data_IF_283802426873
#
_entry.id   IF_283802426873
#
_cell.length_a   1.000
_cell.length_b   1.000
_cell.length_c   1.000
_cell.angle_alpha   90.00
_cell.angle_beta   90.00
_cell.angle_gamma   90.00
#
_symmetry.space_group_name_H-M   'P 1'
#
loop_
_entity.id
_entity.type
_entity.pdbx_description
1 polymer ?
#
# COMPACT_ATOMS: atom_id res chain seq x y z
N UNK A 1 -3.23 36.56 1.28
CA UNK A 1 -3.93 35.81 0.23
C UNK A 1 -4.09 33.92 0.89
N UNK A 2 -4.95 33.46 1.40
CA UNK A 2 -5.29 32.21 2.14
C UNK A 2 -5.45 31.56 0.54
N UNK A 3 -5.07 30.44 0.47
CA UNK A 3 -4.94 29.86 -0.46
C UNK A 3 -6.31 28.27 0.00
N UNK A 4 -7.31 28.27 -0.21
CA UNK A 4 -8.57 27.50 0.38
C UNK A 4 -7.40 26.20 -0.49
N UNK A 5 -7.17 25.11 0.88
CA UNK A 5 -6.95 23.88 -0.22
C UNK A 5 -8.72 22.75 -0.45
N UNK A 6 -8.55 22.95 -1.70
CA UNK A 6 -9.63 22.30 -2.16
C UNK A 6 -9.83 21.02 -1.84
N UNK A 7 -11.05 20.53 -0.65
CA UNK A 7 -10.74 19.01 -0.81
C UNK A 7 -11.59 18.34 -1.63
N UNK A 8 -10.74 17.73 -2.26
CA UNK A 8 -12.03 17.23 -3.38
C UNK A 8 -11.70 15.50 -3.23
N UNK A 9 -12.44 15.43 -3.85
CA UNK A 9 -13.49 13.87 -3.30
C UNK A 9 -12.87 12.60 -4.12
N UNK A 10 -12.72 11.22 -4.06
CA UNK A 10 -11.91 10.08 -4.52
C UNK A 10 -12.84 8.81 -4.89
N UNK A 11 -12.42 7.82 -5.61
CA UNK A 11 -13.42 6.95 -5.92
C UNK A 11 -12.70 5.51 -5.95
N UNK A 12 -13.11 4.27 -5.95
CA UNK A 12 -12.78 2.96 -5.64
C UNK A 12 -13.52 2.29 -6.80
N UNK A 13 -12.42 1.63 -7.78
CA UNK A 13 -12.84 1.09 -9.11
C UNK A 13 -12.68 -0.45 -8.92
N UNK A 14 -13.61 -1.45 -8.78
CA UNK A 14 -13.81 -2.60 -8.81
C UNK A 14 -13.21 -3.45 -10.08
N UNK A 15 -11.87 -3.56 -10.12
CA UNK A 15 -11.25 -4.38 -11.44
C UNK A 15 -10.06 -4.49 -11.27
N UNK A 16 -9.91 -5.19 -10.68
CA UNK A 16 -8.54 -6.04 -10.72
C UNK A 16 -8.00 -6.46 -9.36
N UNK A 17 -8.51 -7.50 -8.05
CA UNK A 17 -8.55 -7.78 -6.68
C UNK A 17 -7.29 -7.63 -6.07
N UNK A 18 -6.30 -6.74 -5.88
CA UNK A 18 -5.01 -7.03 -5.32
C UNK A 18 -4.73 -5.30 -5.07
N UNK A 19 -4.76 -4.63 -5.03
CA UNK A 19 -4.61 -3.06 -5.39
C UNK A 19 -5.62 -2.28 -3.94
N UNK A 20 -4.49 -2.21 -2.86
CA UNK A 20 -4.59 -1.20 -2.32
C UNK A 20 -4.86 -0.31 -2.83
N UNK A 21 -6.21 0.86 -3.21
CA UNK A 21 -6.01 1.93 -4.08
C UNK A 21 -6.70 2.73 -2.43
N UNK A 22 -5.56 2.93 -1.66
CA UNK A 22 -6.17 4.58 -0.95
C UNK A 22 -5.67 5.26 -1.19
N UNK A 23 -6.76 6.43 -0.55
CA UNK A 23 -6.56 7.79 -1.02
C UNK A 23 -5.43 8.36 0.18
N UNK A 24 -4.44 8.78 -0.02
CA UNK A 24 -3.54 8.98 0.90
C UNK A 24 -3.76 10.99 0.81
N UNK A 25 -3.52 11.47 2.24
CA UNK A 25 -2.54 12.65 2.36
C UNK A 25 -1.27 12.53 2.70
N UNK A 26 -0.39 12.48 1.64
CA UNK A 26 1.10 11.67 2.05
C UNK A 26 1.84 13.39 2.14
N UNK A 27 2.09 13.60 3.57
CA UNK A 27 2.98 14.87 4.07
C UNK A 27 4.38 14.37 3.81
N UNK A 28 4.86 13.38 3.06
CA UNK A 28 6.05 13.15 2.89
C UNK A 28 6.30 11.79 2.44
N UNK A 29 7.00 11.36 1.26
CA UNK A 29 7.27 10.13 0.61
C UNK A 29 8.83 10.05 0.35
N UNK A 30 9.36 9.28 0.96
CA UNK A 30 11.07 8.93 0.91
C UNK A 30 11.37 8.18 -0.41
N UNK A 31 12.15 8.53 -1.31
CA UNK A 31 12.85 8.16 -2.54
C UNK A 31 12.50 6.59 -2.61
N UNK A 32 11.72 6.23 -3.11
CA UNK A 32 11.91 4.44 -3.05
C UNK A 32 13.23 3.41 -3.61
N UNK A 33 13.87 2.99 -3.19
CA UNK A 33 14.67 2.24 -3.62
C UNK A 33 14.41 0.63 -3.35
N UNK A 34 14.49 0.05 -4.27
CA UNK A 34 14.04 -1.23 -4.66
C UNK A 34 14.91 -2.36 -3.48
N UNK A 35 14.57 -2.71 -2.73
CA UNK A 35 15.02 -3.35 -1.50
C UNK A 35 15.28 -2.73 0.04
N UNK A 36 14.82 -1.92 -0.21
CA UNK A 36 14.47 -0.57 1.32
C UNK A 36 12.95 -1.13 1.63
N UNK A 37 12.89 -0.73 2.60
CA UNK A 37 11.59 0.26 3.64
C UNK A 37 11.84 1.66 3.24
N UNK A 38 10.42 1.51 3.75
CA UNK A 38 9.93 3.00 3.77
C UNK A 38 8.48 3.28 3.99
N UNK A 39 7.81 4.18 4.84
CA UNK A 39 7.44 3.90 5.91
C UNK A 39 5.60 5.56 5.17
N UNK A 40 4.55 4.70 5.17
CA UNK A 40 3.36 5.76 4.42
C UNK A 40 2.11 5.99 5.58
N UNK A 41 1.95 6.71 5.57
CA UNK A 41 1.18 7.92 6.75
C UNK A 41 -0.12 8.03 5.85
N UNK A 42 -1.08 7.33 6.51
CA UNK A 42 -2.40 7.77 6.25
C UNK A 42 -3.19 8.23 7.32
N UNK A 43 -3.59 9.46 6.76
CA UNK A 43 -4.89 10.21 7.28
C UNK A 43 -6.09 10.08 6.84
N UNK A 44 -6.40 8.89 7.19
CA UNK A 44 -8.21 8.86 7.06
C UNK A 44 -9.58 9.86 7.80
N UNK A 45 -10.08 10.36 7.19
CA UNK A 45 -11.40 11.41 8.21
C UNK A 45 -12.91 11.06 6.93
N UNK A 46 -13.82 11.27 7.56
CA UNK A 46 -15.56 11.07 7.11
C UNK A 46 -15.16 11.87 5.67
N UNK A 47 -15.35 11.67 4.92
CA UNK A 47 -15.57 12.40 3.57
C UNK A 47 -16.81 12.31 2.50
N UNK A 48 -17.58 11.17 3.38
CA UNK A 48 -18.98 10.97 1.79
C UNK A 48 -18.75 9.74 1.11
N UNK A 49 -17.48 9.45 0.93
CA UNK A 49 -17.26 7.95 -0.14
C UNK A 49 -18.28 7.13 -0.05
N UNK A 50 -18.13 6.53 -1.37
CA UNK A 50 -18.96 4.78 -1.44
C UNK A 50 -18.47 3.76 -0.20
N UNK A 51 -17.11 4.10 0.30
CA UNK A 51 -16.85 3.32 1.64
C UNK A 51 -16.88 4.27 2.41
N UNK A 52 -17.00 3.44 3.56
CA UNK A 52 -16.90 4.14 4.61
C UNK A 52 -14.93 4.35 5.24
N UNK A 53 -14.92 5.73 6.15
CA UNK A 53 -13.57 6.08 6.42
C UNK A 53 -13.11 4.35 7.34
N UNK A 54 -14.08 4.43 8.30
CA UNK A 54 -13.76 3.46 9.03
C UNK A 54 -13.73 1.97 8.21
N UNK A 55 -14.52 1.59 7.36
CA UNK A 55 -14.09 0.26 6.57
C UNK A 55 -12.82 0.56 6.33
N UNK A 56 -12.64 1.28 5.58
CA UNK A 56 -11.20 1.58 5.06
C UNK A 56 -9.95 1.23 6.27
N UNK A 57 -10.09 2.05 7.28
CA UNK A 57 -9.88 2.04 8.36
C UNK A 57 -9.10 0.32 8.82
N UNK A 58 -10.12 -0.12 9.22
CA UNK A 58 -10.39 -1.70 9.27
C UNK A 58 -9.39 -2.50 8.12
N UNK A 59 -9.50 -2.24 7.09
CA UNK A 59 -8.67 -2.78 5.98
C UNK A 59 -7.33 -2.39 6.13
N UNK A 60 -6.91 -1.35 6.33
CA UNK A 60 -5.76 -0.90 6.84
C UNK A 60 -5.29 -1.80 8.12
N UNK A 61 -5.74 -1.44 9.43
CA UNK A 61 -4.92 -2.46 10.44
C UNK A 61 -5.15 -3.66 10.95
N UNK A 62 -6.20 -4.51 9.61
CA UNK A 62 -6.46 -5.80 9.36
C UNK A 62 -4.51 -6.09 9.12
N UNK A 63 -4.00 -5.49 8.22
CA UNK A 63 -3.02 -5.99 8.13
C UNK A 63 -1.90 -5.78 9.18
N UNK A 64 -2.06 -5.96 9.97
CA UNK A 64 -1.26 -5.45 11.27
C UNK A 64 -0.79 -6.68 11.81
N UNK A 65 -1.54 -7.87 12.15
CA UNK A 65 -1.90 -9.35 12.40
C UNK A 65 -0.86 -10.24 11.57
N UNK A 66 -0.61 -9.32 10.25
CA UNK A 66 0.23 -10.24 9.08
C UNK A 66 1.85 -9.51 8.68
N UNK A 67 2.04 -8.39 9.16
CA UNK A 67 2.81 -7.57 8.49
C UNK A 67 3.69 -8.27 9.33
N UNK A 68 4.62 -8.18 8.61
CA UNK A 68 6.55 -8.76 8.40
C UNK A 68 6.10 -10.17 8.03
N UNK A 69 5.19 -10.96 7.84
CA UNK A 69 5.13 -12.46 7.88
C UNK A 69 5.45 -13.12 6.55
N UNK A 70 7.02 -12.56 5.87
CA UNK A 70 7.34 -12.91 4.97
C UNK A 70 8.65 -12.83 4.30
N UNK A 71 9.12 -13.62 4.24
CA UNK A 71 10.85 -13.86 3.70
C UNK A 71 10.78 -13.45 2.13
N UNK A 72 12.19 -12.82 2.28
CA UNK A 72 12.66 -12.17 0.91
C UNK A 72 13.74 -13.10 0.61
N UNK A 73 13.59 -13.19 -0.86
CA UNK A 73 15.30 -14.18 -0.75
C UNK A 73 16.53 -13.91 -1.59
N UNK A 74 16.99 -13.70 -2.32
CA UNK A 74 17.84 -13.14 -3.43
C UNK A 74 18.97 -14.33 -3.87
N UNK A 75 18.90 -15.31 -4.40
CA UNK A 75 18.72 -15.79 -5.52
C UNK A 75 20.64 -16.05 -5.63
N UNK A 76 21.34 -16.85 -5.85
CA UNK A 76 22.31 -16.14 -6.45
C UNK A 76 22.30 -16.39 -7.78
N UNK A 77 22.05 -15.54 -8.67
CA UNK A 77 22.01 -15.29 -10.34
C UNK A 77 21.04 -14.24 -10.56
N UNK A 78 20.54 -13.56 -9.54
CA UNK A 78 19.18 -12.71 -9.68
C UNK A 78 18.02 -12.62 -9.46
N UNK A 79 17.28 -11.40 -9.10
CA UNK A 79 15.81 -11.57 -8.55
C UNK A 79 15.94 -11.39 -7.43
N UNK A 80 14.39 -10.94 -6.70
CA UNK A 80 13.80 -11.26 -6.13
C UNK A 80 12.80 -11.88 -5.57
N UNK A 81 13.11 -13.20 -4.97
CA UNK A 81 12.33 -13.60 -4.18
C UNK A 81 11.32 -13.48 -3.05
N UNK A 82 10.13 -13.54 -3.15
CA UNK A 82 9.37 -13.47 -1.79
C UNK A 82 8.45 -14.75 -1.01
N UNK A 83 8.25 -14.83 0.15
CA UNK A 83 7.29 -15.90 0.40
C UNK A 83 6.32 -15.76 1.78
N UNK A 84 5.30 -15.80 1.93
CA UNK A 84 4.52 -15.38 2.81
C UNK A 84 4.15 -16.69 3.86
N UNK A 85 4.32 -16.00 4.89
CA UNK A 85 4.26 -17.35 6.10
C UNK A 85 3.43 -16.92 6.77
N UNK A 86 2.20 -17.27 6.48
CA UNK A 86 1.18 -16.85 7.60
C UNK A 86 -0.28 -18.29 7.88
N UNK A 87 -0.34 -18.29 8.72
CA UNK A 87 -1.73 -19.15 9.05
C UNK A 87 -3.31 -18.40 9.20
N UNK A 88 -3.01 -17.76 7.79
CA UNK A 88 -4.76 -17.31 7.41
C UNK A 88 -4.68 -16.68 5.86
N UNK A 89 -5.37 -15.70 5.73
CA UNK A 89 -5.60 -14.98 4.71
C UNK A 89 -5.47 -13.74 5.51
N UNK A 90 -4.54 -12.86 4.68
CA UNK A 90 -4.37 -10.74 4.74
C UNK A 90 -5.53 -10.73 4.07
N UNK A 91 -5.62 -9.46 4.60
CA UNK A 91 -6.45 -8.67 3.58
C UNK A 91 -6.20 -8.43 2.02
N UNK A 92 -7.20 -8.97 1.25
CA UNK A 92 -7.05 -8.98 -0.16
C UNK A 92 -6.70 -10.64 -0.65
N UNK A 93 -5.83 -11.22 0.59
CA UNK A 93 -5.60 -12.21 0.11
C UNK A 93 -3.72 -12.43 0.01
N UNK A 94 -3.31 -11.57 -0.13
CA UNK A 94 -1.63 -11.12 -0.15
C UNK A 94 -1.09 -9.62 0.85
N UNK A 95 0.13 -10.10 1.34
CA UNK A 95 1.10 -8.82 1.94
C UNK A 95 1.58 -8.01 0.91
N UNK A 96 1.58 -8.66 -0.51
CA UNK A 96 2.01 -7.66 -1.90
C UNK A 96 0.90 -6.79 -1.73
N UNK A 97 1.37 -5.84 -1.64
CA UNK A 97 0.13 -4.37 -2.19
C UNK A 97 0.65 -3.40 -3.08
N UNK A 98 0.21 -2.85 -4.15
CA UNK A 98 0.41 -1.88 -4.60
C UNK A 98 -0.24 -0.08 -3.47
N UNK A 99 0.72 0.51 -3.42
CA UNK A 99 0.51 2.25 -2.94
C UNK A 99 0.76 2.97 -3.85
N UNK A 100 -0.57 3.95 -4.06
CA UNK A 100 -0.22 4.82 -4.87
C UNK A 100 -0.78 6.10 -4.64
N UNK A 101 -0.24 7.73 -4.47
CA UNK A 101 -1.11 9.06 -4.01
C UNK A 101 -2.63 9.29 -4.79
N UNK A 102 -3.23 9.41 -4.28
CA UNK A 102 -4.27 10.14 -5.03
C UNK A 102 -4.41 10.91 -5.59
N UNK A 103 -3.50 12.57 -5.67
CA UNK A 103 -3.86 13.32 -6.22
C UNK A 103 -3.15 13.21 -7.86
N UNK A 104 -1.98 11.59 -8.19
CA UNK A 104 -1.92 11.50 -9.37
C UNK A 104 -2.59 11.10 -10.25
N UNK A 105 -3.60 11.91 -10.86
CA UNK A 105 -4.52 11.65 -12.35
C UNK A 105 -4.00 10.71 -13.64
N UNK A 106 -2.35 10.82 -13.72
CA UNK A 106 -1.79 9.88 -14.89
C UNK A 106 -0.49 9.28 -14.14
N UNK A 107 -0.71 7.77 -14.38
CA UNK A 107 0.19 6.74 -15.22
C UNK A 107 1.51 6.91 -14.14
N UNK A 108 1.67 5.86 -13.19
CA UNK A 108 2.93 4.84 -12.70
C UNK A 108 3.55 5.38 -11.57
N UNK A 109 3.11 6.40 -11.01
CA UNK A 109 3.81 6.89 -9.88
C UNK A 109 2.91 5.62 -8.61
N UNK A 110 4.32 5.33 -7.77
CA UNK A 110 3.65 4.42 -6.78
C UNK A 110 4.54 3.21 -6.71
N UNK A 111 4.05 2.26 -5.88
CA UNK A 111 5.20 1.35 -5.53
C UNK A 111 4.32 0.15 -5.32
N UNK A 112 4.95 -1.30 -5.80
CA UNK A 112 4.60 -2.27 -5.20
C UNK A 112 5.13 -2.52 -4.29
N UNK A 113 5.11 -3.19 -3.04
CA UNK A 113 5.59 -3.68 -1.70
C UNK A 113 5.23 -4.52 -0.67
N UNK A 114 5.82 -5.14 0.14
CA UNK A 114 5.30 -6.44 1.12
C UNK A 114 4.97 -5.34 2.32
N UNK A 115 3.92 -5.37 3.31
CA UNK A 115 3.79 -4.57 4.36
C UNK A 115 4.64 -5.45 5.40
N UNK A 116 5.49 -4.19 5.86
CA UNK A 116 6.16 -4.96 6.73
C UNK A 116 6.01 -4.48 8.27
N UNK A 117 5.25 -3.41 8.38
CA UNK A 117 4.81 -2.97 9.79
C UNK A 117 3.08 -2.36 9.35
N UNK A 118 2.58 -1.85 10.78
CA UNK A 118 1.65 -1.07 10.37
C UNK A 118 1.36 -0.76 11.80
N UNK A 119 1.55 0.60 11.95
CA UNK A 119 1.76 1.57 13.32
C UNK A 119 0.30 2.14 13.55
N UNK A 120 -0.83 1.68 14.04
CA UNK A 120 -1.88 2.61 14.38
C UNK A 120 -1.94 3.85 15.84
N UNK A 121 -2.00 4.78 15.70
CA UNK A 121 -2.42 6.23 16.38
C UNK A 121 -3.19 6.75 16.45
N UNK A 122 -4.57 6.18 15.80
CA UNK A 122 -5.63 6.90 16.16
C UNK A 122 -6.35 6.69 17.00
N UNK A 123 -6.42 8.53 17.73
CA UNK A 123 -7.09 8.16 19.21
C UNK A 123 -8.60 7.94 19.08
N UNK A 124 -9.26 8.11 18.01
CA UNK A 124 -11.10 8.53 17.79
C UNK A 124 -11.43 7.85 16.18
N UNK A 125 -11.36 6.88 15.64
CA UNK A 125 -11.79 6.24 14.53
C UNK A 125 -13.10 6.93 14.33
N UNK A 126 -13.54 7.62 14.71
CA UNK A 126 -15.01 8.37 13.82
C UNK A 126 -14.65 9.70 13.83
N UNK A 127 -13.77 10.20 13.94
CA UNK A 127 -13.33 12.08 13.68
C UNK A 127 -12.24 11.83 12.46
N UNK A 128 -11.06 10.69 12.88
CA UNK A 128 -9.53 10.26 12.13
C UNK A 128 -9.26 9.31 12.49
N UNK A 129 -8.94 8.90 11.74
CA UNK A 129 -8.16 7.65 11.53
C UNK A 129 -6.49 8.09 11.24
N UNK A 130 -5.39 7.45 11.84
CA UNK A 130 -4.00 8.42 11.66
C UNK A 130 -3.53 6.48 12.11
N UNK A 131 -3.15 6.23 10.44
CA UNK A 131 -2.10 5.00 10.02
C UNK A 131 -0.56 4.89 9.56
N UNK A 132 0.07 4.60 9.83
CA UNK A 132 1.40 4.26 9.43
C UNK A 132 1.68 2.91 8.73
N UNK A 133 2.19 3.12 7.77
CA UNK A 133 1.97 1.39 7.30
C UNK A 133 4.02 1.21 6.85
N UNK A 134 4.92 0.95 7.15
CA UNK A 134 5.98 0.31 6.73
C UNK A 134 6.00 -0.85 5.45
N UNK A 135 6.02 -0.12 4.60
CA UNK A 135 6.80 -0.99 3.15
C UNK A 135 7.72 -1.54 2.95
N UNK A 136 8.20 -2.82 2.28
CA UNK A 136 9.64 -3.31 1.67
C UNK A 136 9.49 -2.93 0.19
N UNK A 137 10.09 -2.42 -0.32
CA UNK A 137 9.37 -1.41 -1.80
C UNK A 137 10.29 -2.61 -2.81
N UNK A 138 9.58 -3.01 -3.60
CA UNK A 138 9.61 -4.28 -4.80
C UNK A 138 10.05 -3.46 -6.33
N UNK A 139 8.97 -2.71 -6.35
CA UNK A 139 8.89 -2.37 -7.50
C UNK A 139 8.25 -1.22 -7.83
N UNK A 140 8.22 -0.10 -9.19
CA UNK A 140 7.64 0.86 -9.21
C UNK A 140 6.05 0.51 -10.22
N UNK A 141 4.66 1.09 -9.48
CA UNK A 141 3.75 0.75 -10.27
C UNK A 141 3.48 0.80 -11.11
N UNK A 142 4.11 1.56 -11.93
CA UNK A 142 4.09 1.82 -13.52
C UNK A 142 4.71 0.65 -14.19
N UNK A 143 5.54 0.19 -13.68
CA UNK A 143 6.18 -0.84 -14.38
C UNK A 143 5.51 -2.41 -15.18
N UNK A 144 4.54 -2.53 -13.83
CA UNK A 144 3.52 -3.43 -14.38
C UNK A 144 1.83 -3.24 -13.87
N UNK A 145 1.45 -3.89 -14.35
CA UNK A 145 0.08 -3.79 -14.70
C UNK A 145 -0.81 -4.16 -13.69
N UNK A 146 -0.36 -5.44 -12.87
CA UNK A 146 -1.00 -5.85 -11.96
C UNK A 146 -0.02 -6.92 -11.39
N UNK A 147 -0.57 -7.44 -9.91
CA UNK A 147 -0.05 -8.60 -8.60
C UNK A 147 0.46 -9.31 -9.33
N UNK A 148 -0.27 -10.27 -10.27
CA UNK A 148 0.17 -11.20 -10.96
C UNK A 148 1.44 -10.96 -11.87
N UNK A 149 1.39 -9.71 -12.66
CA UNK A 149 2.82 -9.29 -13.43
C UNK A 149 4.24 -8.99 -12.59
N UNK A 150 3.54 -8.78 -11.43
CA UNK A 150 4.85 -8.11 -10.16
C UNK A 150 5.57 -9.80 -9.78
N UNK A 151 4.51 -10.50 -9.29
CA UNK A 151 4.81 -11.49 -8.72
C UNK A 151 6.20 -12.47 -9.62
N UNK A 152 5.24 -12.37 -11.20
CA UNK A 152 5.45 -13.21 -12.36
C UNK A 152 7.43 -12.37 -12.76
N UNK A 153 7.51 -11.44 -12.04
CA UNK A 153 8.81 -10.51 -12.62
C UNK A 153 9.26 -10.92 -11.56
N UNK A 154 8.98 -11.32 -10.36
CA UNK A 154 10.18 -10.90 -8.94
C UNK A 154 10.71 -13.02 -9.17
N UNK A 155 9.59 -13.77 -9.39
CA UNK A 155 9.97 -15.15 -9.37
C UNK A 155 10.86 -15.60 -10.87
N UNK A 156 11.02 -14.70 -11.63
CA UNK A 156 11.99 -14.56 -13.01
C UNK A 156 13.22 -13.83 -12.90
N UNK A 157 13.61 -12.97 -11.90
CA UNK A 157 14.40 -12.43 -11.91
C UNK A 157 14.38 -11.03 -12.97
N UNK A 158 13.37 -10.49 -12.75
CA UNK A 158 13.06 -9.50 -13.61
C UNK A 158 12.77 -7.82 -12.79
N UNK A 159 13.33 -8.48 -11.74
CA UNK A 159 13.22 -7.26 -10.88
C UNK A 159 14.91 -7.13 -9.97
#
# INVERSE_FOLDING_TARGET
MSQNQDTTAWRIDPAGSDVIEMSILLESQPAPSIGTTGTWSFKLVPDGRTEPHIDRYERLVAYQDYAGLYALHEPMGGGVEYTETHDGQPPGGSLLVALRPADWDSTGRGVWGLIAGVDDSTEVPEQQCLVDVELAYLAQLGDYSDTAAVREALENGGI
#
